data_IF_895005069440
#
_entry.id   IF_895005069440
#
_cell.length_a   1.000
_cell.length_b   1.000
_cell.length_c   1.000
_cell.angle_alpha   90.00
_cell.angle_beta   90.00
_cell.angle_gamma   90.00
#
_symmetry.space_group_name_H-M   'P 1'
#
loop_
_entity.id
_entity.type
_entity.pdbx_description
1 polymer ?
#
# COMPACT_ATOMS: atom_id res chain seq x y z
N UNK A 1 15.29 15.08 14.24
CA UNK A 1 14.31 14.35 15.08
C UNK A 1 13.01 14.74 15.42
N UNK A 2 13.20 16.51 14.46
CA UNK A 2 11.32 17.13 14.80
C UNK A 2 10.51 16.97 13.69
N UNK A 3 11.29 16.74 12.53
CA UNK A 3 10.44 16.25 10.91
C UNK A 3 9.87 14.41 11.21
N UNK A 4 10.89 13.74 11.94
CA UNK A 4 10.19 12.13 12.28
C UNK A 4 9.13 12.02 12.47
N UNK A 5 8.84 12.84 13.88
CA UNK A 5 7.38 12.90 14.44
C UNK A 5 6.45 13.38 14.02
N UNK A 6 6.34 14.71 13.06
CA UNK A 6 5.00 14.91 12.13
C UNK A 6 4.55 13.58 11.33
N UNK A 7 5.68 13.14 10.12
CA UNK A 7 5.15 12.10 9.38
C UNK A 7 4.63 10.85 10.28
N UNK A 8 5.61 10.34 11.35
CA UNK A 8 4.67 9.41 11.97
C UNK A 8 3.67 9.31 12.38
N UNK A 9 3.62 10.85 13.13
CA UNK A 9 2.17 10.99 13.16
C UNK A 9 0.78 11.17 12.32
N UNK A 10 1.37 11.64 11.13
CA UNK A 10 0.36 11.96 9.93
C UNK A 10 -0.30 10.23 9.37
N UNK A 11 0.70 9.01 9.76
CA UNK A 11 0.59 7.98 9.27
C UNK A 11 0.01 6.91 10.35
N UNK A 12 -0.10 7.49 11.13
CA UNK A 12 -1.04 6.93 12.10
C UNK A 12 -1.97 7.44 12.36
N UNK A 13 -2.43 8.98 12.55
CA UNK A 13 -4.00 9.40 11.85
C UNK A 13 -4.44 8.74 10.73
N UNK A 14 -3.55 8.37 9.57
CA UNK A 14 -4.23 8.03 8.68
C UNK A 14 -4.63 6.83 8.31
N UNK A 15 -3.67 5.79 9.42
CA UNK A 15 -4.56 4.38 9.54
C UNK A 15 -5.83 4.09 10.12
N UNK A 16 -5.96 5.28 11.16
CA UNK A 16 -7.09 5.19 12.60
C UNK A 16 -8.54 5.68 11.65
N UNK A 17 -8.14 6.75 10.56
CA UNK A 17 -9.21 7.30 9.74
C UNK A 17 -9.81 6.65 8.13
N UNK A 18 -8.62 5.58 8.10
CA UNK A 18 -8.81 4.70 6.66
C UNK A 18 -10.18 3.30 7.57
N UNK A 19 -10.06 3.21 8.34
CA UNK A 19 -11.11 2.27 8.87
C UNK A 19 -12.60 2.39 9.23
N UNK A 20 -12.64 4.04 9.47
CA UNK A 20 -13.43 4.83 9.32
C UNK A 20 -14.44 4.94 8.37
N UNK A 21 -13.51 5.22 7.57
CA UNK A 21 -13.65 5.40 5.50
C UNK A 21 -14.26 3.76 5.09
N UNK A 22 -13.61 2.97 5.69
CA UNK A 22 -14.17 1.73 5.15
C UNK A 22 -15.01 1.58 5.43
N UNK A 23 -15.84 1.42 6.57
CA UNK A 23 -16.99 0.97 7.76
C UNK A 23 -17.95 1.84 7.03
N UNK A 24 -17.95 3.32 6.74
CA UNK A 24 -18.76 4.08 5.87
C UNK A 24 -19.25 3.99 4.30
N UNK A 25 -18.60 2.99 3.64
CA UNK A 25 -18.80 2.51 2.22
C UNK A 25 -19.12 1.16 2.88
N UNK A 26 -19.07 0.67 3.65
CA UNK A 26 -19.86 -0.47 3.60
C UNK A 26 -21.54 -0.02 4.75
N UNK A 27 -22.03 0.67 5.32
CA UNK A 27 -22.98 1.28 5.84
C UNK A 27 -23.81 2.46 4.75
N UNK A 28 -22.95 3.16 4.01
CA UNK A 28 -24.19 4.59 3.19
C UNK A 28 -23.96 4.00 1.71
N UNK A 29 -23.17 2.85 1.15
CA UNK A 29 -22.67 3.17 -0.70
C UNK A 29 -22.34 4.70 -1.20
N UNK A 30 -21.97 5.21 -0.27
CA UNK A 30 -21.52 6.64 -0.36
C UNK A 30 -20.41 7.16 0.41
N UNK A 31 -19.42 8.18 -0.05
CA UNK A 31 -18.42 8.89 0.58
C UNK A 31 -19.15 10.08 1.81
N UNK A 32 -19.69 9.92 1.75
CA UNK A 32 -20.30 11.59 2.96
C UNK A 32 -19.83 11.78 4.24
N UNK A 33 -18.89 12.33 4.36
CA UNK A 33 -18.36 12.79 6.09
C UNK A 33 -19.60 13.28 6.61
N UNK A 34 -20.06 13.16 7.69
CA UNK A 34 -21.60 13.51 8.75
C UNK A 34 -21.14 14.87 8.91
N UNK A 35 -20.53 15.81 8.93
CA UNK A 35 -19.90 17.39 9.38
C UNK A 35 -19.74 18.22 8.47
N UNK A 36 -19.82 17.91 7.04
CA UNK A 36 -19.58 18.61 6.08
C UNK A 36 -18.82 19.57 6.13
N UNK A 37 -17.57 19.60 6.54
CA UNK A 37 -16.41 20.10 6.63
C UNK A 37 -15.50 19.53 5.69
N UNK A 38 -15.16 19.82 4.30
CA UNK A 38 -14.66 19.34 3.47
C UNK A 38 -13.00 19.97 3.03
N UNK A 39 -12.71 20.45 4.82
CA UNK A 39 -11.25 21.02 4.96
C UNK A 39 -10.51 20.51 5.83
N UNK A 40 -10.82 19.77 6.60
CA UNK A 40 -10.36 19.04 7.70
C UNK A 40 -9.21 17.53 7.05
N UNK A 41 -8.19 17.78 7.17
CA UNK A 41 -6.96 16.53 6.78
C UNK A 41 -7.68 15.40 7.01
N UNK A 42 -8.12 15.12 8.39
CA UNK A 42 -8.91 13.88 8.76
C UNK A 42 -10.09 13.29 7.92
N UNK A 43 -11.11 14.26 7.40
CA UNK A 43 -12.47 13.85 6.46
C UNK A 43 -11.45 13.92 5.05
N UNK A 44 -10.51 14.30 4.66
CA UNK A 44 -9.46 14.01 3.54
C UNK A 44 -9.33 12.68 3.64
N UNK A 45 -8.97 12.01 4.56
CA UNK A 45 -8.50 10.43 4.93
C UNK A 45 -9.15 9.26 4.79
N UNK A 46 -11.08 10.05 5.59
CA UNK A 46 -11.85 9.18 5.66
C UNK A 46 -12.41 8.73 4.09
N UNK A 47 -12.54 9.80 3.10
CA UNK A 47 -13.11 10.27 2.20
C UNK A 47 -12.46 8.98 1.10
N UNK A 48 -10.65 9.14 1.00
CA UNK A 48 -9.90 8.78 -0.15
C UNK A 48 -10.11 7.37 0.21
N UNK A 49 -9.93 6.66 1.60
CA UNK A 49 -10.60 5.04 2.04
C UNK A 49 -11.76 4.87 1.67
N UNK A 50 -12.78 5.32 1.95
CA UNK A 50 -14.34 5.04 1.38
C UNK A 50 -14.20 4.58 -0.09
N UNK A 51 -13.90 5.63 -0.52
CA UNK A 51 -13.79 5.37 -2.14
C UNK A 51 -12.92 4.12 -2.91
N UNK A 52 -12.10 4.56 -2.54
CA UNK A 52 -11.10 2.86 -2.93
C UNK A 52 -12.02 1.47 -2.16
N UNK A 53 -12.56 1.59 -0.74
CA UNK A 53 -13.28 0.77 -0.50
C UNK A 53 -14.41 0.19 -2.08
N UNK A 54 -15.06 1.09 -2.00
CA UNK A 54 -16.39 0.98 -2.64
C UNK A 54 -15.80 0.30 -4.91
N UNK A 55 -14.61 0.93 -4.85
CA UNK A 55 -13.98 0.36 -5.60
C UNK A 55 -13.20 -0.77 -6.22
N UNK A 56 -12.96 -1.60 -4.76
CA UNK A 56 -12.99 -3.06 -3.85
C UNK A 56 -14.36 -3.69 -4.88
N UNK A 57 -15.20 -3.07 -4.28
CA UNK A 57 -16.45 -3.87 -4.13
C UNK A 57 -16.90 -3.87 -5.38
N UNK A 58 -17.04 -2.33 -6.43
CA UNK A 58 -16.90 -2.25 -7.69
C UNK A 58 -16.55 -3.28 -8.28
N UNK A 59 -15.16 -3.35 -8.08
CA UNK A 59 -14.32 -4.52 -8.96
C UNK A 59 -14.84 -5.77 -9.09
N UNK A 60 -15.05 -6.56 -8.07
CA UNK A 60 -15.68 -7.41 -7.07
C UNK A 60 -17.21 -8.14 -7.78
N UNK A 61 -18.02 -6.40 -7.83
CA UNK A 61 -19.31 -6.75 -8.54
C UNK A 61 -19.36 -6.90 -10.14
N UNK A 62 -18.17 -6.32 -10.99
CA UNK A 62 -17.62 -6.81 -12.30
C UNK A 62 -17.07 -7.79 -12.66
N UNK A 63 -16.81 -8.78 -11.34
CA UNK A 63 -15.63 -9.57 -11.83
C UNK A 63 -14.39 -9.71 -12.12
N UNK A 64 -14.19 -8.43 -11.58
CA UNK A 64 -12.29 -8.28 -12.12
C UNK A 64 -11.20 -8.46 -10.84
N UNK A 65 -10.48 -8.76 -10.94
CA UNK A 65 -8.70 -9.02 -10.22
C UNK A 65 -8.71 -8.10 -9.28
N UNK A 66 -9.00 -9.00 -7.82
CA UNK A 66 -8.90 -8.24 -6.31
C UNK A 66 -7.17 -7.32 -6.58
N UNK A 67 -6.56 -8.02 -7.82
CA UNK A 67 -5.11 -7.60 -7.86
C UNK A 67 -4.68 -5.83 -8.44
N UNK A 68 -4.66 -5.42 -7.72
CA UNK A 68 -4.81 -3.64 -8.31
C UNK A 68 -3.32 -3.04 -8.68
N UNK A 69 -3.98 -2.65 -10.15
CA UNK A 69 -2.75 -1.58 -10.74
C UNK A 69 -2.00 -0.35 -10.22
N UNK A 70 -1.15 -0.21 -10.05
CA UNK A 70 -0.06 0.94 -9.51
C UNK A 70 -0.36 2.01 -9.23
N UNK A 71 -1.47 2.52 -9.83
CA UNK A 71 -1.86 4.11 -10.13
C UNK A 71 -2.59 4.83 -8.89
N UNK A 72 -2.92 4.23 -8.01
CA UNK A 72 -3.65 4.66 -6.32
C UNK A 72 -2.75 4.44 -5.39
N UNK A 73 -2.06 5.09 -4.70
CA UNK A 73 -1.12 4.78 -3.66
C UNK A 73 -1.08 3.44 -2.49
N UNK A 74 -0.06 3.00 -2.07
CA UNK A 74 0.15 1.99 -1.61
C UNK A 74 -1.05 1.41 -0.53
N UNK A 75 -1.62 2.41 0.36
CA UNK A 75 -3.01 2.76 1.41
C UNK A 75 -3.95 2.43 0.91
N UNK A 76 -4.54 3.24 -0.78
CA UNK A 76 -6.08 2.96 -1.52
C UNK A 76 -5.80 1.25 -1.87
N UNK A 77 -4.65 0.84 -2.05
CA UNK A 77 -4.49 -0.49 -2.76
C UNK A 77 -4.96 -1.50 -1.43
N UNK A 78 -4.66 -1.18 -0.27
CA UNK A 78 -5.13 -2.29 0.84
C UNK A 78 -6.49 -1.88 1.24
N UNK A 79 -6.82 -0.87 1.00
CA UNK A 79 -8.10 -1.31 1.84
C UNK A 79 -9.19 -1.44 0.50
N UNK A 80 -8.75 -1.60 -0.57
CA UNK A 80 -9.35 -1.68 -2.58
C UNK A 80 -9.51 -3.34 -2.10
N UNK A 81 -8.14 -3.85 -1.65
CA UNK A 81 -8.29 -5.22 -1.45
C UNK A 81 -9.02 -6.24 -0.53
N UNK A 82 -9.00 -5.45 0.63
CA UNK A 82 -9.71 -5.53 1.72
C UNK A 82 -11.32 -5.81 0.99
N UNK A 83 -12.05 -4.50 0.84
CA UNK A 83 -13.07 -4.36 0.14
C UNK A 83 -13.81 -5.43 -0.68
N UNK A 84 -12.97 -5.67 -2.14
CA UNK A 84 -12.80 -6.59 -3.44
C UNK A 84 -13.11 -8.18 -2.54
N UNK A 85 -12.22 -8.52 -1.55
CA UNK A 85 -12.55 -9.76 -1.18
C UNK A 85 -13.90 -10.25 -0.35
N UNK A 86 -14.44 -8.95 0.40
CA UNK A 86 -15.29 -9.09 1.24
C UNK A 86 -16.62 -9.81 0.94
N UNK A 87 -16.90 -10.80 -0.31
CA UNK A 87 -17.92 -11.83 -0.69
C UNK A 87 -17.81 -13.11 -0.42
N UNK A 88 -16.97 -13.71 0.23
CA UNK A 88 -16.49 -14.83 0.68
C UNK A 88 -16.52 -15.28 2.38
N UNK A 89 -17.31 -14.21 3.02
CA UNK A 89 -17.81 -14.87 3.83
C UNK A 89 -19.05 -15.54 4.49
N UNK A 90 -19.71 -16.31 3.74
CA UNK A 90 -20.99 -16.79 3.94
C UNK A 90 -20.61 -18.12 2.83
N UNK A 91 -19.91 -19.48 2.93
CA UNK A 91 -20.31 -20.28 2.39
C UNK A 91 -19.00 -21.13 3.13
N UNK A 92 -19.34 -22.47 4.02
CA UNK A 92 -18.33 -23.36 4.48
C UNK A 92 -17.80 -24.15 3.43
N UNK A 93 -16.59 -23.55 3.12
CA UNK A 93 -15.71 -24.98 2.52
C UNK A 93 -13.93 -24.40 3.03
N UNK A 94 -13.99 -24.63 4.40
CA UNK A 94 -12.87 -25.22 4.82
C UNK A 94 -11.66 -24.89 4.43
N UNK A 95 -11.12 -23.27 3.99
CA UNK A 95 -9.79 -22.76 4.25
C UNK A 95 -9.59 -22.05 4.99
N UNK A 96 -9.55 -21.83 5.97
CA UNK A 96 -9.16 -20.78 7.29
C UNK A 96 -8.16 -19.68 6.97
N UNK A 97 -8.83 -18.69 6.51
CA UNK A 97 -8.05 -17.40 6.77
C UNK A 97 -8.57 -16.42 7.89
N UNK A 98 -8.05 -16.39 8.54
CA UNK A 98 -7.51 -15.24 10.35
C UNK A 98 -8.57 -15.49 11.52
N UNK A 99 -7.82 -16.49 12.16
CA UNK A 99 -7.53 -15.93 13.51
C UNK A 99 -6.56 -15.03 13.48
N UNK A 100 -6.68 -14.17 14.22
CA UNK A 100 -6.28 -12.84 14.43
C UNK A 100 -5.41 -13.37 16.65
N UNK A 101 -5.64 -14.43 16.39
CA UNK A 101 -4.46 -15.03 18.01
C UNK A 101 -3.64 -16.42 17.34
N UNK A 102 -2.74 -16.03 16.75
CA UNK A 102 -1.69 -17.47 16.31
C UNK A 102 -0.28 -16.87 15.19
N UNK A 103 0.25 -16.14 16.49
CA UNK A 103 1.78 -15.54 15.89
C UNK A 103 2.72 -16.93 15.31
N UNK A 104 2.65 -17.32 14.31
CA UNK A 104 3.37 -18.31 13.67
C UNK A 104 4.69 -17.24 13.32
N UNK A 105 5.78 -18.13 13.32
CA UNK A 105 6.92 -17.25 12.95
C UNK A 105 7.22 -16.41 12.40
N UNK A 106 6.54 -16.36 11.10
CA UNK A 106 6.34 -15.31 9.77
C UNK A 106 6.07 -14.15 10.28
N UNK A 107 6.89 -12.92 9.86
CA UNK A 107 6.03 -11.48 10.04
C UNK A 107 5.69 -11.22 8.21
N UNK A 108 5.61 -11.49 7.38
CA UNK A 108 4.16 -11.45 6.29
C UNK A 108 3.89 -12.83 5.46
N UNK A 109 4.57 -13.84 4.62
CA UNK A 109 4.09 -14.57 4.20
C UNK A 109 4.15 -15.63 4.69
N UNK A 110 3.24 -16.68 5.28
CA UNK A 110 3.75 -18.33 5.54
C UNK A 110 3.02 -18.86 4.77
N UNK A 111 3.55 -20.18 4.62
CA UNK A 111 3.34 -21.71 3.29
C UNK A 111 3.80 -22.92 4.15
N UNK A 112 2.97 -23.67 4.56
CA UNK A 112 3.04 -24.57 5.08
C UNK A 112 2.70 -25.72 4.47
N UNK A 113 4.01 -26.47 4.31
CA UNK A 113 4.18 -27.67 3.03
C UNK A 113 4.04 -28.92 3.82
N UNK A 114 3.27 -29.15 5.35
CA UNK A 114 3.28 -29.91 5.68
C UNK A 114 4.57 -31.10 6.66
N UNK A 115 5.86 -30.62 6.25
CA UNK A 115 6.80 -31.00 6.81
C UNK A 115 7.73 -30.14 7.46
N UNK A 116 7.37 -28.49 6.78
CA UNK A 116 8.07 -27.16 7.85
C UNK A 116 6.95 -26.05 7.07
N UNK A 117 7.52 -25.03 7.69
CA UNK A 117 6.56 -23.78 7.81
C UNK A 117 7.87 -22.87 7.24
N UNK A 118 7.43 -22.74 5.37
CA UNK A 118 8.07 -21.93 4.98
C UNK A 118 7.76 -20.51 5.54
N UNK A 119 8.69 -19.13 5.77
CA UNK A 119 8.54 -17.66 5.31
C UNK A 119 8.96 -17.32 3.85
N UNK A 120 7.95 -16.61 3.77
CA UNK A 120 8.41 -15.88 2.28
C UNK A 120 7.80 -13.66 2.92
N UNK A 121 8.71 -13.47 1.82
CA UNK A 121 8.46 -11.91 1.91
C UNK A 121 7.93 -11.06 0.43
N UNK A 122 6.90 -10.23 1.03
CA UNK A 122 5.99 -9.71 -0.43
C UNK A 122 7.19 -9.20 -1.31
N UNK A 123 6.34 -8.95 -2.43
CA UNK A 123 8.04 -8.31 -3.44
C UNK A 123 8.03 -7.06 -2.98
N UNK A 124 9.58 -6.17 -3.00
CA UNK A 124 10.02 -5.57 -2.81
C UNK A 124 10.80 -5.64 -1.55
N UNK A 125 10.62 -6.86 -1.00
CA UNK A 125 11.27 -7.16 0.66
C UNK A 125 12.44 -8.62 0.05
N UNK A 126 13.52 -8.77 1.43
CA UNK A 126 14.23 -9.78 1.64
C UNK A 126 14.38 -10.20 2.66
N UNK A 127 13.94 -11.60 2.37
CA UNK A 127 13.95 -12.66 3.53
C UNK A 127 15.23 -12.79 4.78
N UNK A 128 15.21 -11.71 6.20
CA UNK A 128 16.92 -12.28 6.38
C UNK A 128 16.71 -13.52 6.78
N UNK A 129 18.43 -13.95 7.42
CA UNK A 129 18.68 -15.33 7.91
C UNK A 129 18.13 -15.76 8.75
N UNK A 130 17.24 -15.25 10.06
CA UNK A 130 16.39 -15.70 11.23
C UNK A 130 14.72 -16.24 10.31
N UNK A 131 15.25 -16.44 8.90
CA UNK A 131 14.16 -17.11 8.61
C UNK A 131 12.85 -16.94 8.49
N UNK A 132 12.53 -15.16 9.01
CA UNK A 132 11.00 -15.36 9.52
C UNK A 132 10.86 -13.41 9.30
N UNK A 133 11.86 -13.04 9.37
CA UNK A 133 11.86 -11.18 9.34
C UNK A 133 12.47 -11.16 7.64
N UNK A 134 11.29 -10.02 7.11
CA UNK A 134 11.36 -9.64 6.08
C UNK A 134 11.63 -8.04 6.18
N UNK A 135 13.02 -8.09 5.59
CA UNK A 135 13.58 -6.09 5.21
C UNK A 135 13.24 -5.74 3.98
N UNK A 136 13.13 -4.56 3.82
CA UNK A 136 12.81 -3.67 2.86
C UNK A 136 13.70 -3.94 1.91
N UNK A 137 13.70 -3.79 0.39
CA UNK A 137 14.64 -4.05 -0.04
C UNK A 137 14.96 -2.36 -1.39
N UNK A 138 16.08 -1.94 -0.81
CA UNK A 138 16.42 -0.55 -0.79
C UNK A 138 16.99 -0.49 -2.54
N UNK A 139 16.28 -0.39 -3.55
CA UNK A 139 17.04 -0.44 -4.76
C UNK A 139 17.59 0.95 -5.60
N UNK A 140 17.30 1.94 -4.44
CA UNK A 140 18.29 3.05 -4.89
C UNK A 140 19.93 2.63 -4.60
N UNK A 141 20.11 1.98 -3.32
CA UNK A 141 21.39 1.36 -2.97
C UNK A 141 22.19 0.11 -4.13
N UNK A 142 20.61 -0.34 -4.08
CA UNK A 142 21.26 -1.39 -5.06
C UNK A 142 20.96 -1.28 -6.40
N UNK A 143 21.46 -0.81 -6.97
CA UNK A 143 20.81 -0.01 -8.30
C UNK A 143 19.93 -0.88 -9.17
N UNK A 144 19.17 -1.47 -8.50
CA UNK A 144 18.04 -2.37 -9.12
C UNK A 144 16.97 -1.40 -9.72
N UNK A 145 16.87 -0.16 -10.12
CA UNK A 145 15.53 1.09 -9.89
C UNK A 145 15.74 1.20 -11.55
N UNK A 146 14.32 1.07 -11.95
CA UNK A 146 14.34 1.75 -13.15
C UNK A 146 14.17 3.04 -13.34
N UNK A 147 14.61 3.66 -12.91
CA UNK A 147 14.92 5.55 -13.23
C UNK A 147 15.29 5.35 -14.17
N UNK A 148 14.81 6.80 -14.91
CA UNK A 148 15.66 7.50 -15.83
C UNK A 148 16.39 8.38 -15.37
N UNK A 149 17.38 8.67 -16.87
CA UNK A 149 18.72 9.63 -16.43
C UNK A 149 17.71 10.80 -16.14
N UNK A 150 18.04 11.64 -15.38
CA UNK A 150 17.68 12.82 -14.66
C UNK A 150 16.44 12.61 -14.20
N UNK A 151 16.23 11.47 -13.59
CA UNK A 151 15.73 11.27 -12.08
C UNK A 151 16.31 10.53 -11.25
N UNK A 152 15.88 11.49 -10.17
CA UNK A 152 16.74 10.62 -8.55
C UNK A 152 15.96 9.15 -8.23
N UNK A 153 16.49 8.47 -7.85
CA UNK A 153 15.63 7.56 -7.22
C UNK A 153 15.47 7.59 -5.73
N UNK A 154 13.71 7.30 -5.19
CA UNK A 154 13.49 7.22 -3.61
C UNK A 154 13.51 5.78 -3.40
N UNK A 155 13.53 5.70 -2.03
CA UNK A 155 13.52 4.75 -1.66
C UNK A 155 12.06 4.73 -0.54
N UNK A 156 11.40 3.46 -1.05
CA UNK A 156 10.31 3.51 -0.47
C UNK A 156 9.89 2.04 0.45
N UNK A 157 8.84 1.94 1.35
CA UNK A 157 8.42 0.63 1.85
C UNK A 157 7.70 -0.31 1.15
N UNK A 158 8.35 -0.83 0.79
CA UNK A 158 8.30 -2.18 -0.34
C UNK A 158 8.33 -2.03 -2.00
N UNK A 159 9.20 -0.87 -2.23
CA UNK A 159 9.69 -0.76 -3.61
C UNK A 159 10.12 0.65 -3.29
N UNK A 160 10.15 1.68 -4.71
CA UNK A 160 10.89 2.42 -5.03
C UNK A 160 10.32 3.76 -5.98
N UNK A 161 10.16 4.48 -5.91
CA UNK A 161 9.82 5.82 -6.92
C UNK A 161 10.63 6.51 -7.43
N UNK A 162 11.00 7.01 -8.80
CA UNK A 162 11.74 8.01 -9.57
C UNK A 162 10.91 9.16 -9.08
N UNK A 163 12.03 10.14 -8.96
CA UNK A 163 11.60 11.91 -8.90
C UNK A 163 12.25 12.37 -9.69
N UNK A 164 11.87 13.18 -10.73
CA UNK A 164 12.30 14.23 -11.50
C UNK A 164 12.94 15.36 -10.83
N UNK A 165 14.66 15.39 -10.92
CA UNK A 165 14.84 16.56 -10.47
C UNK A 165 14.67 17.56 -11.26
N UNK A 166 14.40 18.56 -10.88
CA UNK A 166 13.92 20.03 -11.35
C UNK A 166 14.85 20.63 -11.85
N UNK A 167 16.64 20.12 -11.40
CA UNK A 167 17.88 20.15 -12.25
C UNK A 167 18.49 18.87 -13.19
N UNK A 168 18.46 19.10 -14.26
CA UNK A 168 19.22 18.07 -14.58
C UNK A 168 21.27 18.17 -14.12
N UNK A 169 21.46 16.79 -13.96
CA UNK A 169 22.86 17.30 -12.68
C UNK A 169 23.91 17.87 -13.80
N UNK A 170 25.20 18.08 -13.37
CA UNK A 170 26.20 18.67 -13.87
C UNK A 170 25.98 18.15 -15.44
N UNK A 171 26.32 19.24 -16.36
CA UNK A 171 26.62 18.79 -17.53
C UNK A 171 25.53 18.76 -18.66
N UNK A 172 23.79 18.61 -18.06
CA UNK A 172 23.26 18.14 -18.91
C UNK A 172 21.67 19.12 -18.61
N UNK A 173 21.14 19.95 -19.82
CA UNK A 173 20.34 20.84 -19.83
C UNK A 173 18.80 20.10 -19.90
N UNK A 174 17.46 20.67 -19.10
CA UNK A 174 16.39 20.77 -19.32
C UNK A 174 15.85 20.89 -20.70
N UNK A 175 15.83 19.97 -21.30
CA UNK A 175 14.90 20.27 -22.98
C UNK A 175 13.11 20.38 -22.87
N UNK A 176 12.71 21.29 -23.81
CA UNK A 176 11.28 21.80 -23.38
C UNK A 176 10.29 20.36 -23.43
N UNK A 177 10.70 19.61 -23.80
CA UNK A 177 10.27 17.83 -23.89
C UNK A 177 10.07 17.48 -22.14
N UNK A 178 10.58 18.33 -21.36
CA UNK A 178 10.94 17.56 -19.92
C UNK A 178 11.69 16.68 -19.95
N UNK A 179 12.60 16.40 -20.82
CA UNK A 179 14.49 15.40 -20.83
C UNK A 179 15.58 16.16 -20.41
N UNK A 180 16.48 15.49 -20.04
CA UNK A 180 17.74 15.99 -19.87
C UNK A 180 18.47 15.85 -21.14
N UNK A 181 19.74 16.00 -21.28
CA UNK A 181 19.99 16.07 -22.86
C UNK A 181 21.44 16.87 -22.50
#
# INVERSE_FOLDING_TARGET
CRMVQEQCCHSQLEELHCATGISLANEQDRCATPHGDNTSLEATFVKRCCHCCLLGRAAQAQGQSCEYSLMVGYQCGQVFRACCVKSQETRDLDVGGLQETGGGPCKQQCRDTGDEVVCSCFVGYQLLSDGVSCEDVNECITGSHSCRLGESCINTVGSFRCQRDSSCGTGYELTEDNSCK
#
